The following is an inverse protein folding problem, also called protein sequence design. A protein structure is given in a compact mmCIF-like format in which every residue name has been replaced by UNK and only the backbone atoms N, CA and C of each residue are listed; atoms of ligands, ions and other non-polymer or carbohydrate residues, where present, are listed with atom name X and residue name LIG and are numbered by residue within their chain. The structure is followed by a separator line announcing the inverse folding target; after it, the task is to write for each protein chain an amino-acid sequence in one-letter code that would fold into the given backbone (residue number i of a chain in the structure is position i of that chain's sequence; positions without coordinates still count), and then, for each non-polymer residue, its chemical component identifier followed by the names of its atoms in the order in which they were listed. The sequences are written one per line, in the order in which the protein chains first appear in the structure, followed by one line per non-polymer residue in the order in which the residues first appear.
data_IF_936325312671
#
_entry.id   IF_936325312671
#
_cell.length_a   1.000
_cell.length_b   1.000
_cell.length_c   1.000
_cell.angle_alpha   90.00
_cell.angle_beta   90.00
_cell.angle_gamma   90.00
#
_symmetry.space_group_name_H-M   'P 1'
#
loop_
_entity.id
_entity.type
_entity.pdbx_description
1 polymer ?
#
# COMPACT_ATOMS: atom_id res chain seq x y z
N UNK A 1 31.28 15.62 -10.50
CA UNK A 1 29.86 15.10 -11.10
C UNK A 1 28.94 16.71 -10.62
N UNK A 2 28.67 16.83 -12.03
CA UNK A 2 28.00 18.25 -11.98
C UNK A 2 26.01 17.65 -11.86
N UNK A 3 25.54 18.71 -10.56
CA UNK A 3 24.11 18.18 -10.71
C UNK A 3 23.35 18.63 -12.17
N UNK A 4 22.36 17.45 -12.21
CA UNK A 4 21.59 17.67 -13.53
C UNK A 4 21.14 18.87 -13.64
N UNK A 5 20.57 19.73 -14.53
CA UNK A 5 20.04 20.76 -15.07
C UNK A 5 18.67 20.92 -14.83
N UNK A 6 18.09 22.22 -14.31
CA UNK A 6 16.57 21.63 -13.98
C UNK A 6 15.68 21.16 -15.21
N UNK A 7 15.77 21.40 -16.81
CA UNK A 7 15.22 20.82 -17.83
C UNK A 7 15.65 19.52 -18.01
N UNK A 8 16.31 18.66 -17.59
CA UNK A 8 16.74 17.31 -16.97
C UNK A 8 15.78 16.48 -16.08
N UNK A 9 15.74 17.77 -14.97
CA UNK A 9 14.75 17.63 -13.59
C UNK A 9 13.41 17.35 -14.16
N UNK A 10 12.66 18.20 -15.53
CA UNK A 10 11.59 18.10 -15.32
C UNK A 10 11.30 17.16 -16.22
N UNK A 11 12.24 16.61 -17.30
CA UNK A 11 12.04 15.42 -17.89
C UNK A 11 11.76 13.96 -17.47
N UNK A 12 12.21 14.42 -16.27
CA UNK A 12 12.38 13.36 -15.06
C UNK A 12 11.17 13.32 -14.13
N UNK A 13 10.40 13.83 -14.21
CA UNK A 13 9.29 14.34 -13.33
C UNK A 13 8.08 14.14 -13.98
N UNK A 14 8.15 13.81 -14.98
CA UNK A 14 6.89 13.21 -15.84
C UNK A 14 7.20 11.66 -15.77
N UNK A 15 7.60 11.35 -15.00
CA UNK A 15 8.34 10.05 -14.89
C UNK A 15 7.51 8.60 -15.57
N UNK A 16 8.40 8.53 -16.66
CA UNK A 16 7.89 7.26 -17.28
C UNK A 16 8.75 6.29 -16.87
N UNK A 17 8.55 5.48 -16.26
CA UNK A 17 9.02 4.05 -16.02
C UNK A 17 8.46 3.27 -16.49
N UNK A 18 9.71 2.67 -18.22
CA UNK A 18 9.52 1.86 -18.58
C UNK A 18 9.64 0.49 -18.14
N UNK A 19 8.69 -0.68 -17.14
CA UNK A 19 9.40 -2.01 -17.31
C UNK A 19 9.64 -2.70 -18.51
N UNK A 20 10.95 -2.39 -19.09
CA UNK A 20 11.38 -3.28 -20.15
C UNK A 20 11.37 -4.91 -19.80
N UNK A 21 10.92 -5.72 -19.92
CA UNK A 21 11.15 -7.63 -19.90
C UNK A 21 10.03 -8.54 -19.81
N UNK A 22 8.31 -8.18 -19.94
CA UNK A 22 6.96 -8.64 -20.33
C UNK A 22 6.73 -9.03 -21.66
N UNK A 23 6.95 -10.11 -21.93
CA UNK A 23 5.89 -10.83 -23.46
C UNK A 23 4.44 -9.75 -23.14
N UNK A 24 4.34 -9.15 -22.31
CA UNK A 24 2.65 -8.31 -22.72
C UNK A 24 3.51 -7.13 -22.35
N UNK A 25 3.41 -6.66 -23.63
CA UNK A 25 3.54 -4.89 -23.64
C UNK A 25 3.56 -3.96 -23.13
N UNK A 26 4.67 -3.05 -22.89
CA UNK A 26 5.49 -2.01 -22.17
C UNK A 26 4.06 -1.32 -21.63
N UNK A 27 4.27 -1.60 -19.99
CA UNK A 27 3.14 -0.32 -19.53
C UNK A 27 3.68 0.47 -18.81
N UNK A 28 3.06 1.97 -19.38
CA UNK A 28 3.61 3.33 -18.66
C UNK A 28 3.04 3.78 -17.64
N UNK A 29 3.64 3.83 -16.44
CA UNK A 29 3.29 4.40 -15.04
C UNK A 29 3.69 5.57 -15.03
N UNK A 30 2.65 6.45 -14.28
CA UNK A 30 2.98 7.97 -13.86
C UNK A 30 3.34 7.57 -12.35
N UNK A 31 4.89 8.29 -12.27
CA UNK A 31 4.70 8.46 -10.90
C UNK A 31 5.02 10.21 -10.30
N UNK A 32 4.42 10.34 -9.65
CA UNK A 32 4.45 11.70 -8.84
C UNK A 32 5.44 12.16 -7.60
N UNK A 33 6.06 13.08 -7.81
CA UNK A 33 6.81 13.71 -6.62
C UNK A 33 6.37 13.15 -5.04
N UNK A 34 7.43 12.99 -4.38
CA UNK A 34 7.25 12.43 -2.92
C UNK A 34 6.43 13.33 -2.03
N UNK A 35 7.14 15.05 -2.63
CA UNK A 35 6.40 16.06 -2.08
C UNK A 35 4.96 16.59 -2.07
N UNK A 36 4.32 15.60 -2.96
CA UNK A 36 2.85 16.22 -3.38
C UNK A 36 2.03 15.29 -2.14
N UNK A 37 2.96 14.50 -1.15
CA UNK A 37 2.29 13.19 -0.26
C UNK A 37 2.36 13.88 1.18
N UNK A 38 1.80 13.21 2.14
CA UNK A 38 2.27 13.83 3.66
C UNK A 38 1.96 12.65 4.20
N UNK A 39 2.93 12.37 5.26
CA UNK A 39 3.28 10.94 5.96
C UNK A 39 2.94 11.68 7.31
N UNK A 40 2.20 10.05 8.01
CA UNK A 40 2.49 10.48 9.56
C UNK A 40 1.73 8.78 10.30
N UNK A 41 1.61 9.01 11.24
CA UNK A 41 1.25 7.60 11.82
C UNK A 41 -0.20 7.49 12.37
N UNK A 42 -0.65 6.24 12.37
CA UNK A 42 -2.08 6.01 13.21
C UNK A 42 -1.61 5.38 14.64
N UNK A 43 -3.01 5.18 15.32
CA UNK A 43 -2.82 4.88 16.75
C UNK A 43 -2.61 2.66 16.23
N UNK A 44 -1.75 1.99 16.71
CA UNK A 44 -1.97 0.78 16.43
C UNK A 44 -3.52 0.07 16.75
N UNK A 45 -3.48 -0.77 16.04
CA UNK A 45 -4.61 -1.20 16.01
C UNK A 45 -4.52 -2.71 17.34
N UNK A 46 -4.88 -2.24 18.33
CA UNK A 46 -5.24 -3.65 19.90
C UNK A 46 -5.13 -4.99 19.06
N UNK A 47 -4.72 -5.99 19.77
CA UNK A 47 -4.17 -7.46 18.96
C UNK A 47 -5.73 -8.26 19.78
N UNK A 48 -6.56 -9.13 18.66
CA UNK A 48 -8.02 -9.13 18.94
C UNK A 48 -7.38 -10.35 20.14
N UNK A 49 -6.53 -11.06 20.16
CA UNK A 49 -5.98 -12.37 20.85
C UNK A 49 -4.85 -12.35 21.79
N UNK A 50 -5.39 -12.45 23.02
CA UNK A 50 -4.10 -12.64 23.93
C UNK A 50 -2.83 -13.43 23.70
N UNK A 51 -3.41 -14.35 23.20
CA UNK A 51 -2.46 -16.08 22.94
C UNK A 51 -2.38 -15.89 21.22
N UNK A 52 -0.98 -17.16 20.56
CA UNK A 52 -1.06 -17.59 19.68
C UNK A 52 -2.09 -18.64 19.46
N UNK A 53 -2.17 -19.45 20.67
CA UNK A 53 -3.23 -20.43 20.52
C UNK A 53 -4.95 -20.07 20.35
N UNK A 54 -4.99 -18.59 20.58
CA UNK A 54 -6.44 -18.09 20.88
C UNK A 54 -6.35 -18.03 19.10
N UNK A 55 -5.93 -17.04 18.65
CA UNK A 55 -5.57 -16.42 17.21
C UNK A 55 -5.35 -17.90 16.34
N UNK A 56 -5.00 -18.92 16.58
CA UNK A 56 -5.27 -20.40 15.70
C UNK A 56 -6.90 -20.89 15.58
N UNK A 57 -7.24 -20.94 17.06
CA UNK A 57 -8.55 -21.59 16.55
C UNK A 57 -9.55 -20.47 16.25
N UNK A 58 -8.79 -19.27 16.56
CA UNK A 58 -10.11 -18.47 15.65
C UNK A 58 -9.82 -18.53 13.86
N UNK A 59 -8.92 -18.73 13.56
CA UNK A 59 -8.23 -18.47 12.12
C UNK A 59 -9.16 -19.93 11.79
N UNK A 60 -8.84 -21.07 12.46
CA UNK A 60 -9.80 -22.28 12.40
C UNK A 60 -11.10 -22.35 11.73
N UNK A 61 -11.63 -21.26 12.47
CA UNK A 61 -13.40 -21.43 13.01
C UNK A 61 -13.71 -20.52 11.71
N UNK A 62 -12.55 -19.39 11.20
CA UNK A 62 -12.77 -18.61 10.16
C UNK A 62 -12.85 -19.22 8.64
N UNK A 63 -11.63 -20.20 8.90
CA UNK A 63 -11.61 -21.26 7.82
C UNK A 63 -12.79 -22.04 7.56
N UNK A 64 -13.11 -22.76 8.68
CA UNK A 64 -14.24 -23.61 8.33
C UNK A 64 -15.87 -22.48 8.12
N UNK A 65 -16.03 -21.11 8.66
CA UNK A 65 -16.78 -20.63 7.84
C UNK A 65 -16.96 -19.85 6.38
N UNK A 66 -15.70 -19.32 6.14
CA UNK A 66 -15.29 -18.34 5.06
C UNK A 66 -14.36 -18.71 3.96
N UNK A 67 -13.65 -20.11 4.48
CA UNK A 67 -12.48 -20.91 3.48
C UNK A 67 -11.60 -20.14 3.35
N UNK A 68 -10.81 -19.97 2.43
CA UNK A 68 -9.34 -19.55 2.14
C UNK A 68 -9.20 -18.03 2.44
N UNK A 69 -8.78 -17.37 2.93
CA UNK A 69 -8.13 -16.39 2.90
C UNK A 69 -7.53 -15.96 1.99
N UNK A 70 -7.75 -14.77 1.58
CA UNK A 70 -7.52 -14.13 0.70
C UNK A 70 -7.11 -12.60 0.75
N UNK A 71 -5.80 -12.11 0.41
CA UNK A 71 -5.29 -10.95 0.76
C UNK A 71 -5.02 -10.36 -0.47
N UNK A 72 -4.95 -9.06 -0.30
CA UNK A 72 -4.38 -7.85 -1.66
C UNK A 72 -3.65 -7.11 -1.08
N UNK A 73 -2.84 -6.79 -1.59
CA UNK A 73 -1.36 -5.36 -0.86
C UNK A 73 -0.96 -4.34 -2.59
N UNK A 74 -1.12 -3.45 -2.27
CA UNK A 74 -0.39 -2.68 -3.48
C UNK A 74 0.95 -2.36 -2.92
N UNK A 75 1.62 -2.17 -4.37
CA UNK A 75 3.11 -1.20 -4.42
C UNK A 75 2.79 0.05 -5.15
N UNK A 76 2.68 1.36 -4.23
CA UNK A 76 2.76 2.30 -4.47
C UNK A 76 4.09 2.95 -4.17
N UNK A 77 4.22 3.56 -5.71
CA UNK A 77 5.71 4.61 -6.23
C UNK A 77 5.20 6.06 -6.24
N UNK A 78 6.13 6.48 -5.35
CA UNK A 78 6.93 7.79 -5.59
C UNK A 78 8.18 8.59 -6.06
N UNK A 79 8.62 9.31 -6.78
CA UNK A 79 9.67 10.01 -7.14
C UNK A 79 10.26 11.04 -6.45
N UNK A 80 11.33 10.34 -5.57
CA UNK A 80 12.24 11.39 -5.24
C UNK A 80 14.09 11.43 -5.48
N UNK A 81 13.98 12.82 -6.01
CA UNK A 81 15.53 12.58 -6.41
C UNK A 81 15.60 12.01 -7.83
N UNK A 82 14.56 11.15 -8.58
CA UNK A 82 14.79 11.26 -9.84
C UNK A 82 15.18 9.52 -9.43
N UNK A 83 14.88 8.50 -8.37
CA UNK A 83 14.58 7.45 -8.05
C UNK A 83 13.26 7.28 -7.64
N UNK A 84 12.50 6.15 -8.27
CA UNK A 84 11.66 5.13 -7.83
C UNK A 84 11.75 4.56 -6.59
N UNK A 85 10.64 5.29 -5.24
CA UNK A 85 10.58 4.72 -4.08
C UNK A 85 8.91 4.14 -4.01
N UNK A 86 9.23 2.88 -3.08
CA UNK A 86 8.04 2.30 -2.80
C UNK A 86 7.54 2.32 -1.51
N UNK A 87 6.50 3.08 -1.33
CA UNK A 87 5.81 3.22 0.22
C UNK A 87 5.85 1.61 0.92
N UNK A 88 6.00 1.86 2.08
CA UNK A 88 6.28 0.82 2.80
C UNK A 88 5.62 1.14 4.07
N UNK A 89 4.55 0.19 5.12
CA UNK A 89 4.03 1.03 6.49
C UNK A 89 4.85 0.03 7.71
N UNK A 90 5.25 0.77 8.31
CA UNK A 90 5.85 0.61 9.74
C UNK A 90 4.42 -0.22 10.40
N UNK A 91 4.93 -1.42 11.30
CA UNK A 91 4.40 -1.47 12.11
C UNK A 91 4.88 -0.90 13.65
N UNK A 92 4.00 -0.91 14.36
CA UNK A 92 4.41 -1.00 16.06
C UNK A 92 5.44 -1.83 16.67
N UNK A 93 5.42 -3.14 15.91
CA UNK A 93 6.82 -4.32 16.01
C UNK A 93 7.99 -3.71 15.15
N UNK A 94 8.41 -2.71 14.41
CA UNK A 94 9.27 -2.20 13.68
C UNK A 94 9.13 -3.04 12.37
N UNK A 95 8.36 -4.11 12.06
CA UNK A 95 8.40 -4.46 10.82
C UNK A 95 7.75 -3.63 9.40
N UNK A 96 8.43 -4.00 8.47
CA UNK A 96 7.88 -3.43 7.63
C UNK A 96 7.04 -4.22 6.32
N UNK A 97 5.76 -3.25 6.06
CA UNK A 97 4.82 -4.25 5.04
C UNK A 97 4.62 -3.54 4.19
N UNK A 98 3.80 -4.17 2.75
CA UNK A 98 2.99 -3.47 1.82
C UNK A 98 1.27 -3.19 2.30
N UNK A 99 1.71 -2.04 2.02
CA UNK A 99 -0.01 -1.65 2.42
C UNK A 99 -1.23 -1.96 1.53
N UNK A 100 -1.86 -3.01 2.38
CA UNK A 100 -3.27 -3.73 2.04
C UNK A 100 -4.01 -4.32 2.91
N UNK A 101 -4.47 -5.05 2.77
CA UNK A 101 -5.17 -6.61 3.89
C UNK A 101 -5.88 -7.26 3.03
N UNK A 102 -6.61 -8.01 4.16
CA UNK A 102 -7.62 -8.86 3.72
C UNK A 102 -8.85 -8.99 2.95
N UNK A 103 -8.89 -9.33 2.06
CA UNK A 103 -10.53 -9.58 2.01
C UNK A 103 -11.65 -9.51 2.16
N UNK A 104 -12.95 -9.24 1.69
CA UNK A 104 -14.01 -9.68 2.41
C UNK A 104 -14.53 -10.96 1.86
N UNK A 105 -15.50 -11.95 2.41
CA UNK A 105 -15.96 -13.27 1.16
C UNK A 105 -16.87 -12.77 0.41
N UNK A 106 -16.01 -12.73 -0.93
CA UNK A 106 -16.87 -12.29 -2.65
C UNK A 106 -16.38 -11.10 -2.74
N UNK A 107 -15.85 -10.47 -2.32
CA UNK A 107 -15.30 -9.16 -2.51
C UNK A 107 -14.03 -9.01 -3.55
N UNK A 108 -14.13 -8.49 -4.87
CA UNK A 108 -13.37 -7.89 -5.87
C UNK A 108 -12.31 -7.42 -5.66
N UNK A 109 -10.62 -8.01 -5.91
CA UNK A 109 -10.05 -7.51 -5.63
C UNK A 109 -9.03 -6.04 -5.23
N UNK A 110 -9.52 -5.27 -6.59
CA UNK A 110 -9.80 -3.88 -6.79
C UNK A 110 -10.58 -3.23 -5.70
N UNK A 111 -11.63 -3.53 -5.48
CA UNK A 111 -12.69 -3.00 -4.72
C UNK A 111 -12.11 -2.95 -3.53
N UNK A 112 -11.58 -4.18 -3.21
CA UNK A 112 -11.41 -4.38 -1.33
C UNK A 112 -10.05 -3.66 -1.44
N UNK A 113 -9.15 -3.73 -2.58
CA UNK A 113 -7.83 -2.78 -2.23
C UNK A 113 -7.63 -1.38 -2.06
N UNK A 114 -9.18 -0.68 -3.14
CA UNK A 114 -9.45 0.60 -2.83
C UNK A 114 -9.65 0.66 -0.94
N UNK A 115 -10.64 0.01 -0.81
CA UNK A 115 -11.14 -0.21 0.98
C UNK A 115 -10.22 -0.22 1.86
N UNK A 116 -9.27 -1.01 1.12
CA UNK A 116 -8.01 -1.52 2.46
C UNK A 116 -7.23 0.09 2.55
N UNK A 117 -6.38 0.90 1.24
CA UNK A 117 -6.10 1.52 1.10
C UNK A 117 -6.62 2.70 1.48
N UNK A 118 -7.65 3.03 1.66
CA UNK A 118 -8.57 4.42 2.10
C UNK A 118 -8.61 4.12 3.83
N UNK A 119 -8.75 2.89 4.05
CA UNK A 119 -8.59 2.86 5.56
C UNK A 119 -7.11 2.85 6.37
N UNK A 120 -6.14 2.36 5.52
CA UNK A 120 -5.06 2.51 6.02
C UNK A 120 -4.45 3.87 5.59
N UNK A 121 -4.36 4.56 4.64
CA UNK A 121 -3.69 5.68 4.14
C UNK A 121 -4.22 7.36 4.27
N UNK A 122 -5.97 7.13 4.35
CA UNK A 122 -6.31 8.27 4.74
C UNK A 122 -6.31 8.93 6.00
N UNK A 123 -6.38 9.97 6.53
CA UNK A 123 -6.02 11.19 7.80
C UNK A 123 -7.51 10.57 8.11
N UNK A 124 -7.27 10.65 9.32
CA UNK A 124 -8.04 9.87 10.80
C UNK A 124 -9.48 10.76 10.67
N UNK A 125 -9.23 11.84 10.79
CA UNK A 125 -9.94 13.58 10.31
C UNK A 125 -10.99 13.44 9.38
N UNK A 126 -10.97 12.41 7.43
CA UNK A 126 -11.23 12.90 6.79
C UNK A 126 -12.74 11.39 7.21
N UNK A 127 -12.22 10.70 7.98
CA UNK A 127 -13.27 9.82 8.50
C UNK A 127 -14.27 9.90 9.25
N UNK A 128 -13.95 10.89 10.19
CA UNK A 128 -15.38 11.45 10.45
C UNK A 128 -16.57 12.23 9.84
N UNK A 129 -16.39 12.44 8.70
CA UNK A 129 -17.05 13.05 7.73
C UNK A 129 -18.09 12.32 7.33
N UNK A 130 -17.42 11.08 7.24
CA UNK A 130 -17.95 9.96 6.30
C UNK A 130 -19.89 9.57 7.13
N UNK A 131 -19.97 9.85 8.05
CA UNK A 131 -20.89 9.28 8.78
C UNK A 131 -22.23 9.99 8.95
#
# INVERSE_FOLDING_TARGET
MEPPSPDELAAYTDGLVTAAGSTHGARTIHVHPVSNYSFGSKAARAEKDATIAEAMLRHKATYQKEGMRRTVEAILLVNQRGHPHVLLLRTNTGQFKLPGGRLKQGEGEVTGLKRKLHNKLSPTELKMRQK
#
